data_IF_025293712711
#
_entry.id   IF_025293712711
#
_cell.length_a   1.000
_cell.length_b   1.000
_cell.length_c   1.000
_cell.angle_alpha   90.00
_cell.angle_beta   90.00
_cell.angle_gamma   90.00
#
_symmetry.space_group_name_H-M   'P 1'
#
loop_
_entity.id
_entity.type
_entity.pdbx_description
1 polymer ?
#
# COMPACT_ATOMS: atom_id res chain seq x y z
N UNK A 1 3.34 -1.70 5.25
CA UNK A 1 3.71 -0.27 5.43
C UNK A 1 4.08 0.25 6.49
N UNK A 2 5.19 1.55 6.70
CA UNK A 2 5.19 1.68 8.03
C UNK A 2 4.27 2.95 8.58
N UNK A 3 3.60 3.18 9.60
CA UNK A 3 2.75 4.15 9.52
C UNK A 3 3.36 6.11 9.43
N UNK A 4 1.78 6.23 8.49
CA UNK A 4 2.42 7.25 7.64
C UNK A 4 2.99 6.89 6.59
N UNK A 5 3.26 6.08 5.61
CA UNK A 5 4.13 6.03 4.76
C UNK A 5 3.04 6.31 3.65
N UNK A 6 3.48 6.65 2.23
CA UNK A 6 2.96 6.88 1.00
C UNK A 6 3.55 5.42 0.03
N UNK A 7 2.68 4.79 -0.16
CA UNK A 7 2.47 3.52 -1.39
C UNK A 7 1.78 3.84 -2.98
N UNK A 8 2.84 4.03 -3.87
CA UNK A 8 2.34 4.16 -5.45
C UNK A 8 2.03 3.27 -5.50
N UNK A 9 0.94 3.46 -6.20
CA UNK A 9 0.11 1.90 -7.41
C UNK A 9 0.50 0.73 -6.93
N UNK A 10 0.72 0.04 -5.24
CA UNK A 10 1.10 -1.16 -5.19
C UNK A 10 -0.22 -2.50 -5.79
N UNK A 11 0.25 -3.05 -6.55
CA UNK A 11 0.03 -4.45 -6.97
C UNK A 11 -0.08 -5.28 -5.91
N UNK A 12 0.38 -5.24 -4.82
CA UNK A 12 0.17 -5.86 -3.41
C UNK A 12 1.00 -5.05 -2.33
N UNK A 13 0.34 -5.21 -0.97
CA UNK A 13 1.14 -4.75 -0.09
C UNK A 13 1.59 -5.73 1.03
N UNK A 14 3.01 -6.21 1.50
CA UNK A 14 2.76 -6.21 2.76
C UNK A 14 2.23 -5.81 3.90
N UNK A 15 1.88 -6.65 4.92
CA UNK A 15 1.46 -6.12 6.15
C UNK A 15 2.48 -7.48 6.96
N UNK A 16 2.86 -7.09 7.91
CA UNK A 16 4.07 -6.88 8.83
C UNK A 16 3.51 -6.38 10.25
N UNK A 17 3.91 -7.43 11.61
CA UNK A 17 3.91 -7.20 12.71
C UNK A 17 4.51 -7.95 13.41
N UNK A 18 4.44 -7.88 14.92
CA UNK A 18 4.71 -8.32 15.93
C UNK A 18 3.88 -8.57 16.98
N UNK A 19 3.50 -9.89 17.26
CA UNK A 19 2.71 -10.29 18.26
C UNK A 19 3.43 -11.46 19.40
N UNK A 20 3.38 -11.29 20.67
CA UNK A 20 3.99 -11.63 21.37
C UNK A 20 3.08 -12.41 22.34
N UNK A 21 3.36 -13.64 22.48
CA UNK A 21 2.51 -14.95 23.48
C UNK A 21 1.07 -15.05 22.18
N UNK A 22 0.98 -14.60 21.22
CA UNK A 22 -0.10 -15.19 20.46
C UNK A 22 0.50 -16.21 19.22
N UNK A 23 -0.81 -16.62 18.91
CA UNK A 23 -0.76 -17.84 17.93
C UNK A 23 -1.15 -17.64 16.38
N UNK A 24 -2.00 -16.69 16.31
CA UNK A 24 -2.56 -16.23 14.99
C UNK A 24 -2.77 -14.66 15.49
N UNK A 25 -3.23 -14.00 13.97
CA UNK A 25 -3.29 -12.36 14.34
C UNK A 25 -4.68 -12.18 13.19
N UNK A 26 -5.52 -11.41 13.22
CA UNK A 26 -6.46 -11.17 12.76
C UNK A 26 -6.13 -9.64 12.26
N UNK A 27 -6.30 -9.34 10.81
CA UNK A 27 -6.12 -7.74 10.95
C UNK A 27 -7.23 -7.49 9.51
N UNK A 28 -7.66 -5.93 9.67
CA UNK A 28 -8.72 -5.69 9.10
C UNK A 28 -7.63 -4.45 7.99
N UNK A 29 -8.12 -4.09 6.40
CA UNK A 29 -7.52 -3.32 5.76
C UNK A 29 -8.28 -2.78 4.69
N UNK A 30 -9.05 -1.57 4.44
CA UNK A 30 -9.62 -0.86 3.61
C UNK A 30 -11.54 -1.70 3.99
N UNK A 31 -12.00 -1.87 4.89
CA UNK A 31 -12.96 -2.75 5.40
C UNK A 31 -12.61 -3.91 5.49
N UNK A 32 -12.26 -4.39 4.44
CA UNK A 32 -11.62 -6.60 4.49
C UNK A 32 -11.49 -6.65 5.62
N UNK A 33 -11.72 -8.43 6.14
CA UNK A 33 -10.63 -8.60 7.14
C UNK A 33 -9.68 -9.99 6.53
N UNK A 34 -8.93 -10.05 7.43
CA UNK A 34 -7.55 -11.06 6.60
C UNK A 34 -7.69 -11.54 7.99
N UNK A 35 -6.90 -13.01 7.45
CA UNK A 35 -6.37 -14.00 8.80
C UNK A 35 -7.20 -15.10 8.85
N UNK A 36 -7.13 -15.75 9.49
CA UNK A 36 -6.18 -15.64 10.41
C UNK A 36 -4.63 -16.38 10.50
N UNK A 37 -3.67 -15.05 10.64
CA UNK A 37 -2.22 -15.33 9.88
C UNK A 37 -1.62 -15.89 11.20
N UNK A 38 -0.53 -17.21 11.11
CA UNK A 38 0.07 -17.68 11.75
C UNK A 38 1.31 -16.93 12.20
N UNK A 39 1.36 -16.74 14.02
CA UNK A 39 2.87 -15.97 14.58
C UNK A 39 3.58 -16.82 14.41
N UNK A 40 4.85 -17.18 13.86
CA UNK A 40 5.90 -17.38 13.91
C UNK A 40 7.34 -17.04 14.84
N UNK A 41 7.79 -17.10 15.82
CA UNK A 41 8.80 -16.34 16.81
C UNK A 41 8.48 -14.96 17.06
N UNK A 42 6.83 -14.73 17.68
CA UNK A 42 6.64 -13.66 17.80
C UNK A 42 6.53 -12.66 16.50
N UNK A 43 6.39 -12.83 15.04
CA UNK A 43 6.48 -11.89 14.32
C UNK A 43 5.15 -12.84 13.15
N UNK A 44 4.64 -12.25 12.05
CA UNK A 44 3.58 -12.29 11.30
C UNK A 44 3.90 -11.49 10.41
N UNK A 45 3.02 -12.33 9.15
CA UNK A 45 3.27 -11.15 7.78
C UNK A 45 2.37 -11.94 7.08
N UNK A 46 1.71 -11.23 6.09
CA UNK A 46 0.82 -11.24 5.10
C UNK A 46 0.67 -10.35 4.12
N UNK A 47 0.47 -11.08 2.60
CA UNK A 47 0.66 -10.15 1.63
C UNK A 47 -0.77 -9.97 1.13
N UNK A 48 -1.38 -8.78 0.89
CA UNK A 48 -2.67 -8.27 0.83
C UNK A 48 -2.32 -8.13 -1.01
N UNK A 49 -3.62 -8.88 -1.96
CA UNK A 49 -3.92 -8.57 -3.24
C UNK A 49 -4.14 -7.42 -3.49
N UNK A 50 -3.48 -6.47 -4.64
CA UNK A 50 -4.10 -5.12 -4.57
C UNK A 50 -4.78 -5.02 -6.23
N UNK A 51 -5.05 -3.92 -6.26
CA UNK A 51 -4.94 -2.50 -5.88
C UNK A 51 -5.86 -2.29 -5.09
N UNK A 52 -5.21 -1.94 -3.83
CA UNK A 52 -5.97 -0.87 -2.83
C UNK A 52 -6.59 0.58 -3.31
N UNK A 53 -7.63 0.96 -2.69
CA UNK A 53 -8.01 2.00 -3.04
C UNK A 53 -7.38 3.37 -2.95
N UNK A 54 -6.95 4.35 -3.64
CA UNK A 54 -5.87 5.63 -3.16
C UNK A 54 -6.34 6.15 -2.30
N UNK A 55 -6.10 7.12 -1.27
CA UNK A 55 -5.89 7.85 -0.20
C UNK A 55 -5.76 6.96 1.02
N UNK A 56 -6.14 7.53 2.55
CA UNK A 56 -5.67 7.20 3.54
C UNK A 56 -6.47 5.44 3.44
N UNK A 57 -5.21 4.81 4.27
CA UNK A 57 -5.58 2.91 4.61
C UNK A 57 -5.23 2.67 5.88
N UNK A 58 -6.23 2.34 6.63
CA UNK A 58 -5.88 2.08 8.09
C UNK A 58 -5.98 0.47 8.11
N UNK A 59 -4.99 0.10 8.89
CA UNK A 59 -4.43 -1.39 9.63
C UNK A 59 -5.25 -1.55 10.32
N UNK A 60 -6.05 -2.65 11.17
CA UNK A 60 -6.55 -2.58 12.67
C UNK A 60 -6.37 -4.22 12.59
N UNK A 61 -5.23 -4.67 13.53
CA UNK A 61 -5.28 -6.33 13.82
C UNK A 61 -5.54 -6.74 15.29
N UNK A 62 -5.56 -7.69 15.85
CA UNK A 62 -5.40 -7.96 17.03
C UNK A 62 -4.91 -9.45 16.86
N UNK A 63 -4.41 -9.76 18.05
CA UNK A 63 -4.00 -11.76 18.18
C UNK A 63 -4.49 -12.08 18.86
N UNK A 64 -4.55 -13.38 18.91
CA UNK A 64 -5.08 -14.06 19.76
C UNK A 64 -4.29 -15.27 20.28
N UNK A 65 -4.18 -16.01 21.01
CA UNK A 65 -3.62 -17.19 21.51
C UNK A 65 -4.88 -18.61 21.56
N UNK A 66 -5.72 -18.50 21.44
CA UNK A 66 -6.92 -18.73 21.24
C UNK A 66 -7.99 -18.98 21.94
N UNK A 67 -7.45 -18.07 23.22
CA UNK A 67 -8.09 -18.11 24.44
C UNK A 67 -8.28 -16.73 25.19
N UNK A 68 -7.62 -15.53 24.48
CA UNK A 68 -7.77 -14.28 24.91
C UNK A 68 -7.30 -13.56 23.67
N UNK A 69 -8.17 -12.21 23.27
CA UNK A 69 -7.61 -11.75 22.26
C UNK A 69 -6.61 -10.24 22.93
N UNK A 70 -6.10 -9.49 22.28
CA UNK A 70 -5.11 -8.42 22.56
C UNK A 70 -6.15 -6.97 22.01
N UNK A 71 -5.37 -6.26 22.94
CA UNK A 71 -6.47 -5.14 22.29
C UNK A 71 -5.86 -4.71 20.79
N UNK A 72 -6.49 -3.97 19.79
CA UNK A 72 -6.43 -3.56 18.28
C UNK A 72 -5.33 -2.70 18.43
N UNK A 73 -4.36 -3.02 17.49
CA UNK A 73 -2.99 -2.18 17.01
C UNK A 73 -3.72 -1.63 15.41
N UNK A 74 -3.34 -0.59 14.98
CA UNK A 74 -3.89 0.42 13.91
C UNK A 74 -2.43 1.27 13.23
N UNK A 75 -2.32 1.03 12.17
CA UNK A 75 -1.44 1.37 11.68
C UNK A 75 -1.90 2.40 10.24
N UNK A 76 -2.21 3.42 9.92
CA UNK A 76 -2.30 4.11 9.01
C UNK A 76 -1.17 4.26 7.79
N UNK A 77 -1.82 4.01 6.62
CA UNK A 77 -0.62 4.79 4.92
C UNK A 77 -1.19 4.95 4.29
N UNK A 78 -0.54 5.74 3.27
CA UNK A 78 -1.22 6.48 2.11
C UNK A 78 -1.02 5.80 1.15
N UNK A 79 -1.88 5.63 0.50
CA UNK A 79 -1.71 4.61 -1.19
C UNK A 79 -2.06 5.99 -2.12
N UNK A 80 -0.87 6.22 -2.64
CA UNK A 80 -1.14 7.45 -3.87
C UNK A 80 -1.24 6.67 -5.34
N UNK A 81 -2.09 7.44 -6.06
CA UNK A 81 -2.41 7.13 -7.45
C UNK A 81 -1.66 7.37 -8.63
N UNK A 82 -1.44 6.66 -9.19
CA UNK A 82 -0.37 7.50 -10.67
C UNK A 82 -0.71 8.91 -11.04
N UNK A 83 0.51 9.79 -11.13
CA UNK A 83 0.15 11.25 -11.39
C UNK A 83 0.96 11.25 -13.21
N UNK A 84 -0.11 11.64 -13.69
CA UNK A 84 0.34 12.28 -15.26
C UNK A 84 0.76 13.55 -15.21
N UNK A 85 1.83 14.03 -15.50
CA UNK A 85 2.56 15.26 -15.52
C UNK A 85 2.94 15.48 -17.63
N UNK A 86 1.99 16.55 -17.97
CA UNK A 86 2.36 16.42 -19.59
C UNK A 86 3.67 17.90 -19.03
N UNK A 87 5.18 17.83 -19.45
CA UNK A 87 6.23 19.00 -19.20
C UNK A 87 6.42 19.52 -20.29
N UNK A 88 6.13 18.77 -21.62
CA UNK A 88 6.28 19.46 -22.89
C UNK A 88 5.62 18.74 -23.62
N UNK A 89 5.42 19.56 -25.25
CA UNK A 89 5.18 20.73 -24.93
C UNK A 89 4.47 21.62 -23.95
N UNK A 90 4.64 22.86 -23.54
CA UNK A 90 3.48 23.47 -22.35
C UNK A 90 2.31 23.72 -23.11
N UNK A 91 1.56 23.44 -22.44
CA UNK A 91 -0.12 24.24 -23.01
C UNK A 91 0.08 25.55 -23.82
N UNK A 92 -0.29 25.23 -25.03
CA UNK A 92 -0.39 26.06 -26.38
C UNK A 92 1.36 26.74 -26.72
N UNK A 93 2.37 25.49 -26.74
CA UNK A 93 3.64 25.89 -27.55
C UNK A 93 2.99 25.59 -29.04
N UNK A 94 3.84 26.20 -30.09
CA UNK A 94 3.56 25.78 -31.30
C UNK A 94 5.13 25.12 -31.55
N UNK A 95 4.77 23.48 -31.96
CA UNK A 95 6.60 23.06 -32.34
C UNK A 95 6.20 23.33 -34.03
N UNK A 96 7.22 23.76 -34.36
CA UNK A 96 7.41 24.46 -36.07
C UNK A 96 8.30 23.40 -35.99
N UNK A 97 8.18 22.29 -37.38
CA UNK A 97 8.87 21.45 -37.71
C UNK A 97 10.14 22.33 -38.86
N UNK A 98 11.36 21.74 -38.37
CA UNK A 98 12.52 22.69 -39.17
C UNK A 98 12.76 21.74 -40.36
N UNK A 99 11.49 21.70 -41.37
CA UNK A 99 11.50 20.92 -43.10
C UNK A 99 13.90 20.91 -43.01
N UNK A 100 13.93 20.16 -42.81
CA UNK A 100 15.56 19.97 -43.45
C UNK A 100 15.02 19.98 -44.55
N UNK A 101 15.32 20.81 -46.01
CA UNK A 101 15.24 20.75 -47.23
C UNK A 101 16.34 21.40 -47.51
N UNK A 102 17.26 20.36 -47.64
CA UNK A 102 18.20 20.44 -48.15
C UNK A 102 18.08 19.76 -49.74
N UNK A 103 17.90 20.86 -50.96
CA UNK A 103 18.05 20.92 -51.82
C UNK A 103 19.19 21.16 -52.47
N UNK A 104 20.09 19.73 -52.70
CA UNK A 104 21.64 19.93 -53.71
C UNK A 104 21.42 19.93 -55.08
#
# INVERSE_FOLDING_TARGET
>A
PANGSTVTNPTNVVVSGTAANATSVTFTLGGQSYGPVTVTGGNWTYTVPGPLANGSQTVSAVSTNGTTNSTAATSTFTVAGPTVAITAPANGSTVTNPTNVVVS
#
